data_IF_966370348625
#
_entry.id   IF_966370348625
#
_cell.length_a   1.000
_cell.length_b   1.000
_cell.length_c   1.000
_cell.angle_alpha   90.00
_cell.angle_beta   90.00
_cell.angle_gamma   90.00
#
_symmetry.space_group_name_H-M   'P 1'
#
loop_
_entity.id
_entity.type
_entity.pdbx_description
1 polymer ?
#
# COMPACT_ATOMS: atom_id res chain seq x y z
N UNK A 1 27.66 14.49 -22.22
CA UNK A 1 27.52 15.31 -20.64
C UNK A 1 25.87 15.55 -20.22
N UNK A 2 25.13 15.88 -21.16
CA UNK A 2 23.77 16.25 -20.98
C UNK A 2 22.77 15.21 -20.60
N UNK A 3 22.89 13.77 -21.22
CA UNK A 3 21.97 12.87 -20.97
C UNK A 3 21.92 12.80 -19.54
N UNK A 4 23.05 11.97 -18.63
CA UNK A 4 22.89 11.75 -17.40
C UNK A 4 22.08 12.97 -16.85
N UNK A 5 22.64 14.03 -16.63
CA UNK A 5 22.13 15.26 -15.88
C UNK A 5 20.58 15.36 -15.89
N UNK A 6 19.61 15.04 -16.89
CA UNK A 6 19.01 14.70 -17.65
C UNK A 6 17.75 13.51 -16.95
N UNK A 7 18.52 12.33 -16.99
CA UNK A 7 18.00 11.25 -16.76
C UNK A 7 17.96 11.15 -14.84
N UNK A 8 19.01 12.20 -14.27
CA UNK A 8 19.08 12.13 -12.94
C UNK A 8 17.60 13.02 -12.58
N UNK A 9 17.60 14.50 -13.11
CA UNK A 9 16.49 15.32 -12.81
C UNK A 9 15.01 14.60 -12.71
N UNK A 10 14.89 13.86 -14.24
CA UNK A 10 13.86 12.71 -14.32
C UNK A 10 13.05 12.26 -13.53
N UNK A 11 14.05 11.30 -12.76
CA UNK A 11 14.65 10.50 -11.98
C UNK A 11 13.95 11.04 -10.54
N UNK A 12 14.56 12.17 -10.11
CA UNK A 12 14.31 12.67 -8.59
C UNK A 12 12.64 13.34 -8.68
N UNK A 13 12.21 13.97 -9.48
CA UNK A 13 11.23 14.58 -9.92
C UNK A 13 10.22 13.27 -9.73
N UNK A 14 10.50 12.27 -10.64
CA UNK A 14 9.36 11.17 -10.18
C UNK A 14 8.87 10.35 -8.92
N UNK A 15 10.39 10.04 -8.43
CA UNK A 15 10.50 9.87 -7.21
C UNK A 15 9.53 10.44 -6.48
N UNK A 16 9.62 12.20 -6.48
CA UNK A 16 8.95 12.89 -5.59
C UNK A 16 7.56 13.14 -5.82
N UNK A 17 7.25 13.09 -7.01
CA UNK A 17 5.81 12.97 -7.06
C UNK A 17 5.26 11.21 -7.21
N UNK A 18 6.37 10.22 -7.10
CA UNK A 18 5.34 9.51 -6.44
C UNK A 18 5.45 9.58 -5.34
N UNK A 19 6.46 10.03 -3.93
CA UNK A 19 5.98 9.80 -2.58
C UNK A 19 5.17 10.86 -2.22
N UNK A 20 4.76 12.23 -2.95
CA UNK A 20 3.73 12.79 -2.73
C UNK A 20 2.20 11.90 -2.60
N UNK A 21 1.95 11.03 -3.74
CA UNK A 21 0.93 11.00 -4.29
C UNK A 21 0.24 9.11 -3.71
N UNK A 22 1.67 8.37 -3.20
CA UNK A 22 1.51 7.38 -2.49
C UNK A 22 0.88 8.00 -1.18
N UNK A 23 1.47 8.75 -0.51
CA UNK A 23 1.49 9.13 0.95
C UNK A 23 0.34 10.13 1.28
N UNK A 24 -0.54 10.17 0.13
CA UNK A 24 -2.06 11.23 0.01
C UNK A 24 -2.58 10.50 -0.99
N UNK A 25 -2.81 9.45 -1.18
CA UNK A 25 -3.90 8.64 -2.30
C UNK A 25 -5.10 8.43 -1.69
N UNK A 26 -4.78 8.09 -0.42
CA UNK A 26 -6.16 7.88 0.57
C UNK A 26 -6.56 9.01 1.54
N UNK A 27 -6.33 10.02 1.36
CA UNK A 27 -6.49 11.18 2.01
C UNK A 27 -8.03 11.81 1.23
N UNK A 28 -8.42 11.32 0.20
CA UNK A 28 -9.72 11.85 -0.31
C UNK A 28 -10.88 11.42 0.12
N UNK A 29 -10.59 9.69 1.01
CA UNK A 29 -11.42 8.76 1.26
C UNK A 29 -11.72 9.34 2.57
N UNK A 30 -10.52 9.91 3.93
CA UNK A 30 -10.63 9.97 4.81
C UNK A 30 -12.40 10.99 5.17
N UNK A 31 -12.90 11.78 4.48
CA UNK A 31 -14.20 12.66 4.77
C UNK A 31 -15.76 12.28 4.24
N UNK A 32 -14.80 10.51 3.81
CA UNK A 32 -16.47 10.24 3.39
C UNK A 32 -16.59 8.08 4.04
N UNK A 33 -18.03 8.34 4.36
CA UNK A 33 -18.26 6.60 4.23
C UNK A 33 -17.70 5.85 3.63
N UNK A 34 -16.84 4.86 4.15
CA UNK A 34 -16.10 4.06 3.10
C UNK A 34 -16.89 2.56 3.63
N UNK A 35 -17.87 2.11 4.64
CA UNK A 35 -18.14 1.13 4.74
C UNK A 35 -17.69 0.19 4.69
N UNK A 36 -17.84 -1.21 4.65
CA UNK A 36 -16.65 -2.21 4.87
C UNK A 36 -15.60 -2.45 3.54
N UNK A 37 -15.54 -1.62 2.77
CA UNK A 37 -14.57 -1.07 1.71
C UNK A 37 -14.42 -1.56 0.56
N UNK A 38 -15.70 -3.13 0.88
CA UNK A 38 -15.06 -4.01 -0.79
C UNK A 38 -15.29 -3.17 -1.78
N UNK A 39 -16.81 -2.42 -1.57
CA UNK A 39 -16.98 -1.77 -3.17
C UNK A 39 -16.35 -0.73 -3.71
N UNK A 40 -15.45 0.15 -2.42
CA UNK A 40 -14.13 1.09 -2.78
C UNK A 40 -13.26 0.44 -3.37
N UNK A 41 -12.52 -1.34 -2.97
CA UNK A 41 -11.48 -1.27 -3.58
C UNK A 41 -11.75 -1.82 -4.80
N UNK A 42 -13.46 -2.32 -5.28
CA UNK A 42 -13.45 -2.05 -6.45
C UNK A 42 -13.48 -1.33 -7.33
N UNK A 43 -13.89 -0.16 -6.86
CA UNK A 43 -13.56 1.30 -7.51
C UNK A 43 -12.63 1.51 -7.81
N UNK A 44 -11.38 1.48 -7.21
CA UNK A 44 -10.47 2.29 -7.31
C UNK A 44 -9.17 1.23 -8.16
N UNK A 45 -9.82 -0.06 -8.27
CA UNK A 45 -9.06 -0.98 -8.63
C UNK A 45 -9.38 -1.20 -10.21
N UNK A 46 -10.74 -0.34 -10.40
CA UNK A 46 -11.20 -0.17 -11.58
C UNK A 46 -10.34 1.33 -12.24
N UNK A 47 -10.42 2.30 -11.38
CA UNK A 47 -10.02 3.52 -11.84
C UNK A 47 -7.93 3.21 -12.38
N UNK A 48 -7.57 1.99 -10.86
CA UNK A 48 -6.36 1.80 -11.43
C UNK A 48 -5.95 1.22 -12.91
N UNK A 49 -7.24 0.36 -13.13
CA UNK A 49 -7.22 -0.16 -14.46
C UNK A 49 -7.20 0.16 -15.90
N UNK A 50 -8.00 1.72 -15.61
CA UNK A 50 -7.98 2.50 -16.69
C UNK A 50 -7.02 3.09 -16.92
N UNK A 51 -6.14 3.78 -16.02
CA UNK A 51 -4.96 4.22 -16.02
C UNK A 51 -4.00 2.98 -16.57
N UNK A 52 -3.76 1.84 -16.41
CA UNK A 52 -2.99 0.97 -16.85
C UNK A 52 -3.55 1.24 -18.86
N UNK A 53 -4.94 1.22 -18.92
CA UNK A 53 -5.17 1.28 -20.72
C UNK A 53 -4.69 2.03 -21.28
N UNK A 54 -4.86 3.68 -20.45
CA UNK A 54 -4.27 4.99 -21.06
C UNK A 54 -2.28 4.92 -21.49
N UNK A 55 -2.03 4.15 -20.55
CA UNK A 55 -0.40 3.71 -19.97
C UNK A 55 0.10 2.66 -21.15
N UNK A 56 -0.68 1.59 -21.86
CA UNK A 56 -0.24 0.70 -22.79
C UNK A 56 -1.11 1.66 -23.76
N UNK A 57 -1.77 1.91 -23.96
CA UNK A 57 -1.50 2.76 -25.19
C UNK A 57 -0.65 3.98 -25.86
N UNK A 58 0.12 4.43 -24.54
CA UNK A 58 0.85 5.28 -24.94
C UNK A 58 2.49 4.49 -25.18
N UNK A 59 2.21 3.37 -24.80
CA UNK A 59 3.74 2.48 -25.00
C UNK A 59 3.41 2.09 -26.44
N UNK A 60 2.80 1.97 -26.81
CA UNK A 60 2.22 0.67 -28.09
C UNK A 60 1.72 -0.45 -28.22
N UNK A 61 1.07 -1.04 -26.87
CA UNK A 61 0.54 -1.72 -26.61
C UNK A 61 1.84 -2.99 -26.32
N UNK A 62 2.74 -2.86 -25.85
CA UNK A 62 3.56 -4.17 -24.83
C UNK A 62 3.39 -5.38 -25.04
N UNK A 63 4.60 -6.21 -25.23
CA UNK A 63 3.70 -7.84 -25.24
C UNK A 63 3.07 -7.92 -23.43
N UNK A 64 1.84 -8.60 -23.90
CA UNK A 64 1.20 -9.10 -22.63
C UNK A 64 1.98 -10.45 -21.69
N UNK A 65 2.45 -10.28 -20.22
CA UNK A 65 2.90 -11.74 -19.97
C UNK A 65 2.18 -11.56 -18.76
N UNK A 66 1.14 -12.88 -18.79
CA UNK A 66 0.14 -12.88 -17.74
C UNK A 66 0.68 -13.29 -16.50
N UNK A 67 2.29 -13.49 -16.09
CA UNK A 67 2.82 -13.83 -14.88
C UNK A 67 2.89 -12.80 -13.92
N UNK A 68 3.06 -11.56 -14.64
CA UNK A 68 3.07 -10.27 -14.00
C UNK A 68 1.52 -10.24 -13.42
N UNK A 69 0.61 -10.38 -14.06
CA UNK A 69 -0.89 -10.64 -13.45
C UNK A 69 -0.91 -11.22 -11.90
N UNK A 70 0.28 -11.98 -11.50
CA UNK A 70 0.26 -12.53 -10.24
C UNK A 70 0.40 -11.61 -9.02
N UNK A 71 1.22 -10.57 -10.07
CA UNK A 71 1.86 -9.44 -8.88
C UNK A 71 0.52 -8.43 -8.32
N UNK A 72 0.15 -8.40 -9.59
CA UNK A 72 -1.31 -7.90 -8.79
C UNK A 72 -2.63 -8.34 -8.08
N UNK A 73 -2.89 -9.71 -8.41
CA UNK A 73 -3.71 -10.01 -7.15
C UNK A 73 -3.03 -10.34 -6.12
N UNK A 74 -1.80 -10.51 -5.77
CA UNK A 74 -1.22 -10.29 -4.71
C UNK A 74 -1.30 -8.75 -3.82
N UNK A 75 -1.60 -7.36 -4.94
CA UNK A 75 -1.68 -6.35 -4.57
C UNK A 75 -2.75 -6.40 -4.01
N UNK A 76 -4.02 -6.54 -4.75
CA UNK A 76 -5.52 -6.56 -4.39
C UNK A 76 -5.46 -7.36 -3.09
N UNK A 77 -5.25 -8.82 -2.54
CA UNK A 77 -5.39 -9.21 -1.76
C UNK A 77 -4.72 -8.27 -0.54
N UNK A 78 -4.03 -7.79 -0.61
CA UNK A 78 -3.50 -6.99 0.70
C UNK A 78 -4.23 -5.78 0.50
N UNK A 79 -4.93 -4.84 0.02
CA UNK A 79 -5.37 -3.44 -0.76
C UNK A 79 -6.90 -4.16 -0.24
N UNK A 80 -7.55 -4.94 0.19
CA UNK A 80 -8.99 -4.88 0.94
C UNK A 80 -8.76 -4.53 2.21
N UNK A 81 -7.29 -5.07 3.04
CA UNK A 81 -7.68 -4.69 4.18
C UNK A 81 -7.60 -3.07 4.46
N UNK A 82 -7.48 -2.19 3.65
CA UNK A 82 -7.00 -1.11 3.65
C UNK A 82 -8.18 -0.36 4.35
N UNK A 83 -9.25 -0.27 4.00
CA UNK A 83 -10.29 0.26 5.18
C UNK A 83 -10.77 0.07 6.54
N UNK A 84 -10.40 -1.33 6.84
CA UNK A 84 -10.32 -1.96 8.22
C UNK A 84 -9.03 -1.07 8.80
N UNK A 85 -8.24 -1.12 8.44
CA UNK A 85 -6.55 -0.29 8.90
C UNK A 85 -6.96 0.83 9.55
N UNK A 86 -7.51 1.39 8.19
CA UNK A 86 -7.67 2.99 8.37
C UNK A 86 -8.82 3.11 10.03
N UNK A 87 -9.88 2.53 9.64
CA UNK A 87 -11.13 2.56 10.51
C UNK A 87 -10.45 2.11 11.86
N UNK A 88 -9.51 1.11 12.48
CA UNK A 88 -8.27 0.53 13.58
C UNK A 88 -7.77 1.35 14.02
N UNK A 89 -6.85 1.55 13.63
CA UNK A 89 -5.33 2.09 13.99
C UNK A 89 -5.06 3.78 13.19
N UNK A 90 -5.70 4.30 12.21
CA UNK A 90 -5.58 5.43 11.15
C UNK A 90 -4.84 5.25 10.17
N UNK A 91 -5.09 6.16 8.88
CA UNK A 91 -4.43 6.54 8.03
C UNK A 91 -2.97 6.21 8.05
N UNK A 92 -2.06 7.68 8.76
CA UNK A 92 -1.33 7.82 9.44
C UNK A 92 -0.43 6.53 9.55
N UNK A 93 -0.82 6.13 10.86
CA UNK A 93 -0.05 5.24 11.24
C UNK A 93 -0.19 3.96 10.70
N UNK A 94 -1.22 3.65 10.05
CA UNK A 94 -1.95 2.29 9.06
C UNK A 94 -0.21 2.29 7.64
N UNK A 95 -0.06 3.76 7.43
CA UNK A 95 0.79 3.52 6.05
C UNK A 95 1.84 3.82 7.20
N UNK A 96 2.76 4.04 7.60
CA UNK A 96 4.27 4.00 8.44
C UNK A 96 3.95 2.11 8.82
N UNK A 97 3.15 1.76 9.44
CA UNK A 97 3.48 -0.11 9.64
C UNK A 97 3.65 -0.53 7.97
N UNK A 98 2.75 -0.32 7.72
CA UNK A 98 2.72 -1.11 5.98
C UNK A 98 3.74 -0.80 5.06
N UNK A 99 4.21 0.18 5.17
CA UNK A 99 4.92 0.60 4.32
C UNK A 99 6.73 0.06 4.80
N UNK A 100 6.88 0.41 6.28
CA UNK A 100 8.01 -0.55 6.41
C UNK A 100 7.75 -1.79 6.27
N UNK A 101 7.17 -2.60 6.20
CA UNK A 101 7.23 -4.48 6.14
C UNK A 101 6.94 -4.69 4.51
N UNK A 102 6.38 -3.63 3.73
CA UNK A 102 6.40 -3.23 1.83
C UNK A 102 8.57 -3.43 1.74
N UNK A 103 8.83 -2.22 2.52
CA UNK A 103 10.17 -2.17 2.42
C UNK A 103 10.81 -2.86 2.72
N UNK A 104 10.75 -3.65 4.04
CA UNK A 104 11.74 -4.81 4.81
C UNK A 104 11.30 -5.92 3.49
N UNK A 105 9.84 -6.62 3.08
CA UNK A 105 9.56 -7.69 2.43
C UNK A 105 10.42 -7.25 0.43
N UNK A 106 10.57 -6.33 0.30
CA UNK A 106 11.03 -5.96 -0.87
C UNK A 106 12.35 -6.35 -1.04
N UNK A 107 12.93 -5.57 -0.05
CA UNK A 107 14.44 -5.70 0.14
C UNK A 107 14.68 -7.26 0.31
N UNK A 108 14.13 -8.25 1.31
CA UNK A 108 14.55 -9.71 1.86
C UNK A 108 14.07 -9.93 0.22
N UNK A 109 13.13 -9.79 -0.20
CA UNK A 109 13.19 -10.99 -1.98
C UNK A 109 13.80 -10.90 -3.06
N UNK A 110 14.30 -9.53 -3.08
CA UNK A 110 15.26 -8.94 -3.99
C UNK A 110 17.10 -9.76 -3.65
N UNK A 111 17.51 -9.30 -2.02
CA UNK A 111 18.69 -9.77 -1.53
C UNK A 111 18.87 -11.18 -1.55
N UNK A 112 17.51 -12.18 -1.55
CA UNK A 112 17.88 -13.45 -0.87
C UNK A 112 17.62 -14.01 -1.91
N UNK A 113 17.10 -13.76 -3.14
CA UNK A 113 16.60 -14.26 -4.15
C UNK A 113 15.13 -14.89 -4.32
N UNK A 114 14.37 -14.76 -3.09
CA UNK A 114 12.96 -15.30 -3.07
C UNK A 114 12.34 -15.86 -4.40
N UNK A 115 11.47 -17.04 -4.19
CA UNK A 115 10.59 -17.31 -5.25
C UNK A 115 11.52 -17.47 -6.95
N UNK A 116 13.03 -17.77 -6.80
CA UNK A 116 13.72 -18.00 -7.66
C UNK A 116 14.13 -16.49 -8.29
N UNK A 117 14.36 -15.82 -7.92
CA UNK A 117 14.66 -14.51 -8.97
C UNK A 117 16.44 -14.68 -8.62
N UNK A 118 17.09 -13.97 -9.33
CA UNK A 118 18.67 -13.65 -9.14
C UNK A 118 19.17 -12.87 -7.57
N UNK A 119 19.26 -13.30 -6.92
CA UNK A 119 19.70 -12.75 -5.43
C UNK A 119 20.73 -11.66 -5.91
N UNK A 120 20.39 -10.62 -5.02
CA UNK A 120 21.00 -9.04 -5.68
C UNK A 120 22.49 -9.08 -4.86
N UNK A 121 23.40 -8.77 -5.13
CA UNK A 121 24.55 -8.80 -4.73
C UNK A 121 25.08 -7.60 -4.34
N UNK A 122 25.59 -7.15 -3.14
CA UNK A 122 25.80 -5.90 -3.07
C UNK A 122 27.57 -5.77 -2.28
N UNK A 123 28.37 -5.05 -3.01
CA UNK A 123 29.43 -4.71 -2.32
C UNK A 123 29.88 -4.55 -1.04
N UNK A 124 28.87 -4.26 -0.14
CA UNK A 124 29.49 -4.23 1.35
C UNK A 124 27.63 -4.53 2.14
N UNK A 125 28.19 -6.31 2.33
CA UNK A 125 26.97 -6.90 2.91
C UNK A 125 26.96 -6.38 4.24
N UNK A 126 27.72 -6.41 5.01
CA UNK A 126 27.53 -5.81 6.46
C UNK A 126 26.80 -4.47 6.78
N UNK A 127 27.20 -3.57 5.90
CA UNK A 127 26.53 -2.04 5.64
C UNK A 127 24.80 -2.43 5.32
N UNK A 128 24.43 -3.27 4.76
CA UNK A 128 23.31 -3.54 3.90
C UNK A 128 22.72 -4.42 4.94
N UNK A 129 22.91 -5.32 5.49
CA UNK A 129 22.51 -5.65 6.83
C UNK A 129 21.59 -5.17 8.33
N UNK A 130 23.09 -4.11 8.69
CA UNK A 130 22.46 -2.78 9.48
C UNK A 130 21.70 -2.34 8.92
N UNK A 131 21.36 -1.72 7.44
CA UNK A 131 20.22 -0.69 7.22
C UNK A 131 19.11 -1.83 7.32
N UNK A 132 18.93 -2.79 6.81
CA UNK A 132 17.88 -3.48 6.98
C UNK A 132 17.43 -3.56 8.39
N UNK A 133 18.33 -3.95 9.46
CA UNK A 133 18.33 -4.10 10.84
C UNK A 133 17.70 -2.91 11.55
N UNK A 134 17.82 -1.35 11.26
CA UNK A 134 17.60 -0.38 11.39
C UNK A 134 16.02 -0.63 10.99
N UNK A 135 15.98 -1.05 9.61
CA UNK A 135 14.45 -0.52 9.10
C UNK A 135 13.38 -1.32 10.32
N UNK A 136 14.15 -2.87 10.45
CA UNK A 136 13.01 -3.45 11.28
C UNK A 136 12.63 -2.94 12.80
N UNK A 137 13.97 -2.33 13.38
CA UNK A 137 13.47 -1.10 14.70
C UNK A 137 13.12 -0.56 14.36
N UNK A 138 13.10 0.52 13.01
CA UNK A 138 12.10 1.59 12.95
C UNK A 138 10.60 1.26 12.87
N UNK A 139 10.18 -0.22 12.08
CA UNK A 139 8.76 -1.01 12.22
C UNK A 139 8.27 -0.99 13.49
N UNK A 140 8.62 -1.60 14.43
CA UNK A 140 8.55 -2.12 15.88
C UNK A 140 8.58 -0.73 16.28
N UNK A 141 9.05 0.49 16.06
CA UNK A 141 8.98 1.79 16.61
C UNK A 141 7.77 2.19 16.62
N UNK A 142 7.48 2.35 15.20
CA UNK A 142 5.60 2.56 14.79
C UNK A 142 4.72 1.79 15.71
N UNK A 143 4.79 0.42 15.83
CA UNK A 143 4.21 -0.08 16.43
C UNK A 143 3.61 0.05 18.11
N UNK A 144 4.68 1.02 18.71
CA UNK A 144 4.21 1.57 19.46
C UNK A 144 3.86 2.79 19.58
N UNK A 145 3.53 3.52 18.52
CA UNK A 145 2.63 5.02 18.40
C UNK A 145 1.17 4.61 18.50
N UNK A 146 0.55 5.32 19.60
CA UNK A 146 -0.71 5.37 19.57
C UNK A 146 -1.81 6.00 19.08
N UNK A 147 -2.47 5.86 18.09
CA UNK A 147 -3.25 6.40 17.24
C UNK A 147 -4.69 6.70 18.18
N UNK A 148 -4.78 8.11 18.12
CA UNK A 148 -6.29 8.49 18.57
C UNK A 148 -7.38 8.29 17.01
N UNK A 149 -8.44 7.76 17.04
CA UNK A 149 -9.41 7.82 16.46
C UNK A 149 -10.45 7.99 17.02
N UNK A 150 -11.62 8.80 16.37
CA UNK A 150 -12.74 8.54 16.98
C UNK A 150 -13.99 7.30 17.09
N UNK A 151 -14.53 6.94 17.96
CA UNK A 151 -15.19 5.94 18.12
C UNK A 151 -16.75 5.62 17.21
N UNK A 152 -16.93 5.37 16.00
CA UNK A 152 -18.38 5.06 16.14
C UNK A 152 -18.59 4.12 16.75
N UNK A 153 -19.24 4.56 18.01
CA UNK A 153 -20.05 3.77 18.65
C UNK A 153 -21.03 3.12 17.72
N UNK A 154 -21.65 2.17 17.60
CA UNK A 154 -22.96 1.32 17.48
C UNK A 154 -23.06 1.25 18.62
N UNK A 155 -24.57 2.04 18.86
CA UNK A 155 -25.23 2.19 20.13
C UNK A 155 -25.85 0.78 20.48
N UNK A 156 -25.16 -0.15 21.08
CA UNK A 156 -25.67 -0.77 22.23
C UNK A 156 -25.91 -0.42 23.19
N UNK A 157 -27.46 0.44 23.53
CA UNK A 157 -27.96 0.51 24.11
C UNK A 157 -27.96 -0.29 25.55
N UNK A 158 -27.26 0.33 26.33
CA UNK A 158 -26.72 0.05 28.02
C UNK A 158 -27.74 1.46 28.52
N UNK A 159 -28.78 1.43 28.73
CA UNK A 159 -29.87 2.46 29.43
C UNK A 159 -29.67 1.71 30.44
N UNK A 160 -29.63 2.78 31.16
CA UNK A 160 -29.90 2.56 32.83
C UNK A 160 -31.22 2.55 32.97
N UNK A 161 -31.83 1.44 33.85
CA UNK A 161 -33.27 1.49 34.20
C UNK A 161 -34.20 2.64 34.20
N UNK A 162 -35.11 2.57 33.47
CA UNK A 162 -36.44 3.74 33.31
C UNK A 162 -37.41 2.89 32.50
N UNK A 163 -38.62 1.95 33.50
CA UNK A 163 -39.23 1.46 33.34
C UNK A 163 -40.03 2.18 32.48
N UNK A 164 -40.05 1.86 31.19
CA UNK A 164 -41.64 2.02 30.34
C UNK A 164 -42.20 0.92 29.30
N UNK A 165 -43.08 0.32 29.36
CA UNK A 165 -43.74 -0.69 28.75
C UNK A 165 -44.05 -0.07 27.08
N UNK A 166 -43.76 -1.59 25.66
CA UNK A 166 -44.32 -1.68 24.91
C UNK A 166 -43.67 -1.01 23.77
N UNK A 167 -42.80 -1.45 22.85
CA UNK A 167 -43.02 -2.98 21.93
C UNK A 167 -41.65 -3.39 21.14
N UNK A 168 -41.97 -4.83 21.39
CA UNK A 168 -41.38 -5.92 20.56
C UNK A 168 -40.97 -5.41 18.83
N UNK A 169 -40.26 -4.37 18.99
CA UNK A 169 -39.22 -4.52 17.79
C UNK A 169 -38.11 -5.37 17.84
N UNK A 170 -38.18 -6.53 17.05
CA UNK A 170 -36.91 -6.96 16.44
C UNK A 170 -35.73 -6.02 16.52
N UNK A 171 -34.71 -5.75 16.60
CA UNK A 171 -33.79 -4.85 16.59
C UNK A 171 -32.87 -5.46 15.14
N UNK A 172 -33.40 -4.74 14.30
CA UNK A 172 -32.38 -5.29 12.81
C UNK A 172 -31.12 -4.27 13.44
N UNK A 173 -29.91 -5.14 13.16
CA UNK A 173 -28.96 -4.64 13.29
C UNK A 173 -28.41 -3.49 12.44
N UNK A 174 -28.02 -2.56 12.70
CA UNK A 174 -28.44 -1.03 12.22
C UNK A 174 -27.18 -0.89 10.87
N UNK A 175 -27.76 -0.65 9.85
CA UNK A 175 -27.22 -1.61 8.55
C UNK A 175 -25.68 -0.76 8.01
N UNK A 176 -25.57 0.04 8.61
CA UNK A 176 -24.64 1.41 8.85
C UNK A 176 -23.35 0.23 9.61
N UNK A 177 -23.47 0.18 10.55
CA UNK A 177 -22.53 -0.90 11.13
C UNK A 177 -21.34 -1.45 10.15
N UNK A 178 -20.22 -1.09 10.18
CA UNK A 178 -18.82 -2.36 9.77
C UNK A 178 -18.94 -3.13 11.16
N UNK A 179 -18.03 -4.46 10.48
CA UNK A 179 -17.55 -5.70 11.61
C UNK A 179 -16.38 -5.10 12.72
N UNK A 180 -15.52 -4.31 11.56
CA UNK A 180 -14.75 -2.92 12.55
C UNK A 180 -15.04 -2.81 13.31
N UNK A 181 -16.48 -1.77 13.91
CA UNK A 181 -16.85 -1.22 14.82
C UNK A 181 -17.37 -2.12 16.00
N UNK A 182 -17.33 -3.22 16.12
CA UNK A 182 -17.92 -4.33 16.70
C UNK A 182 -16.65 -4.57 18.06
N UNK A 183 -15.18 -4.26 17.51
CA UNK A 183 -14.15 -4.39 18.27
C UNK A 183 -14.21 -3.86 19.09
N UNK A 184 -13.29 -4.69 20.59
CA UNK A 184 -12.90 -4.11 21.86
C UNK A 184 -11.88 -3.13 21.48
N UNK A 185 -11.54 -2.18 22.23
CA UNK A 185 -9.96 -1.16 21.99
C UNK A 185 -8.88 -1.86 21.74
N UNK A 186 -8.48 -3.07 22.71
CA UNK A 186 -7.38 -3.73 22.40
C UNK A 186 -7.72 -4.75 21.16
N UNK A 187 -8.53 -5.13 20.72
CA UNK A 187 -8.65 -5.91 18.94
C UNK A 187 -8.94 -5.22 18.28
N UNK A 188 -9.53 -3.76 18.35
CA UNK A 188 -9.07 -2.74 17.20
C UNK A 188 -7.59 -2.45 17.02
N UNK A 189 -6.65 -2.44 17.95
CA UNK A 189 -5.22 -2.05 17.90
C UNK A 189 -4.83 -3.31 17.11
N UNK A 190 -5.02 -4.20 17.74
CA UNK A 190 -4.13 -5.86 17.59
C UNK A 190 -4.31 -6.13 15.80
N UNK A 191 -6.12 -6.13 15.53
CA UNK A 191 -6.40 -6.38 14.10
C UNK A 191 -5.76 -5.35 13.03
N UNK A 192 -5.99 -3.97 13.27
CA UNK A 192 -5.63 -2.86 12.41
C UNK A 192 -3.96 -3.24 12.50
N UNK A 193 -3.34 -3.39 13.28
CA UNK A 193 -1.64 -3.77 13.57
C UNK A 193 -0.94 -4.57 12.36
N UNK A 194 -2.36 -6.00 12.88
CA UNK A 194 -1.81 -6.88 12.18
C UNK A 194 -2.14 -7.09 10.83
N UNK A 195 -3.09 -6.61 10.48
CA UNK A 195 -3.33 -6.44 9.02
C UNK A 195 -3.00 -5.65 8.06
N UNK A 196 -2.07 -4.78 9.00
CA UNK A 196 -1.05 -3.54 8.02
C UNK A 196 -0.17 -4.32 8.16
N UNK A 197 0.57 -5.23 8.83
CA UNK A 197 1.97 -5.76 8.12
C UNK A 197 1.68 -7.04 7.61
N UNK A 198 0.47 -7.34 7.29
CA UNK A 198 0.18 -8.45 6.40
C UNK A 198 0.09 -7.74 5.15
N UNK A 199 -0.64 -6.68 5.29
CA UNK A 199 -0.72 -5.80 3.31
C UNK A 199 0.62 -5.55 3.55
N UNK A 200 1.45 -4.81 4.21
CA UNK A 200 3.12 -4.70 3.50
C UNK A 200 3.39 -6.21 3.36
N UNK A 201 3.65 -6.89 3.93
CA UNK A 201 4.30 -8.17 3.42
C UNK A 201 3.51 -8.64 1.76
N UNK A 202 2.92 -8.82 1.85
CA UNK A 202 2.32 -8.32 0.04
C UNK A 202 2.45 -7.56 -0.98
N UNK A 203 2.14 -6.21 -0.05
CA UNK A 203 2.61 -5.29 -1.14
C UNK A 203 4.49 -5.37 -1.54
N UNK A 204 4.94 -5.61 -0.75
CA UNK A 204 6.70 -5.79 -0.85
C UNK A 204 6.36 -7.15 -1.31
N UNK A 205 5.95 -7.96 -2.24
CA UNK A 205 6.13 -8.90 -3.00
C UNK A 205 5.43 -8.51 -4.14
N UNK A 206 4.56 -7.67 -4.46
CA UNK A 206 3.96 -7.06 -5.58
C UNK A 206 4.37 -7.03 -6.86
N UNK A 207 6.13 -7.13 -6.85
CA UNK A 207 6.79 -6.87 -8.02
C UNK A 207 7.58 -8.23 -8.54
N UNK A 208 7.76 -9.23 -7.19
CA UNK A 208 8.58 -10.38 -7.40
C UNK A 208 8.54 -11.18 -9.31
N UNK A 209 6.81 -10.94 -9.23
CA UNK A 209 6.45 -11.89 -10.51
C UNK A 209 7.08 -11.05 -11.85
N UNK A 210 7.32 -9.56 -11.79
CA UNK A 210 7.90 -8.98 -12.84
C UNK A 210 9.28 -8.83 -12.66
N UNK A 211 10.07 -9.01 -11.75
CA UNK A 211 11.57 -8.82 -11.49
C UNK A 211 11.55 -10.51 -12.20
N UNK A 212 11.05 -11.83 -11.76
CA UNK A 212 11.27 -13.05 -12.47
C UNK A 212 11.25 -13.17 -13.46
N UNK A 213 10.36 -12.58 -14.21
CA UNK A 213 10.09 -12.12 -15.74
C UNK A 213 11.44 -11.49 -15.99
N UNK A 214 11.86 -10.55 -15.55
CA UNK A 214 12.99 -9.61 -15.93
C UNK A 214 14.49 -10.72 -16.24
N UNK A 215 14.53 -11.23 -14.90
CA UNK A 215 15.80 -11.97 -14.91
C UNK A 215 15.93 -13.06 -15.51
N UNK A 216 14.69 -14.25 -15.91
CA UNK A 216 14.84 -15.36 -16.97
C UNK A 216 14.64 -14.55 -18.35
N UNK A 217 14.52 -13.65 -19.00
CA UNK A 217 14.39 -13.09 -19.83
C UNK A 217 15.83 -12.97 -20.41
N UNK A 218 16.72 -12.43 -19.46
CA UNK A 218 18.54 -12.39 -19.95
C UNK A 218 18.56 -13.94 -20.23
N UNK A 219 18.27 -15.01 -20.14
CA UNK A 219 18.62 -16.44 -20.55
C UNK A 219 17.73 -16.48 -21.95
N UNK A 220 18.76 -16.88 -22.71
CA UNK A 220 18.19 -16.98 -23.94
C UNK A 220 17.25 -18.52 -24.06
N UNK A 221 17.26 -19.62 -23.35
CA UNK A 221 16.69 -20.32 -23.28
C UNK A 221 15.42 -20.66 -21.98
N UNK A 222 14.77 -19.84 -21.50
CA UNK A 222 13.84 -19.67 -20.87
C UNK A 222 12.70 -19.12 -21.63
N UNK A 223 11.51 -19.75 -20.91
CA UNK A 223 9.97 -19.04 -21.92
C UNK A 223 10.25 -17.14 -21.78
N UNK A 224 10.81 -16.97 -21.05
CA UNK A 224 10.95 -15.18 -20.91
C UNK A 224 11.73 -14.55 -22.36
N UNK A 225 12.31 -15.40 -22.62
CA UNK A 225 13.30 -14.52 -23.67
C UNK A 225 12.64 -13.86 -24.37
N UNK A 226 13.32 -12.47 -24.22
CA UNK A 226 13.03 -11.36 -25.05
C UNK A 226 11.82 -10.60 -24.27
N UNK A 227 11.56 -11.24 -23.23
CA UNK A 227 10.57 -9.58 -22.58
C UNK A 227 11.45 -8.27 -22.23
N UNK A 228 10.88 -7.36 -21.78
CA UNK A 228 11.40 -6.08 -21.29
C UNK A 228 11.77 -6.12 -20.61
N UNK A 229 13.22 -5.43 -20.20
CA UNK A 229 13.57 -4.83 -19.39
C UNK A 229 12.69 -3.64 -18.69
N UNK A 230 12.01 -2.98 -19.53
CA UNK A 230 11.44 -1.71 -19.15
C UNK A 230 9.98 -2.27 -17.79
N UNK A 231 10.06 -1.62 -16.78
CA UNK A 231 9.11 -1.88 -16.05
C UNK A 231 7.84 -1.67 -16.05
N UNK A 232 7.35 -0.78 -16.99
CA UNK A 232 6.52 0.07 -17.67
C UNK A 232 6.20 -0.98 -18.37
N UNK A 233 6.36 -1.76 -19.60
CA UNK A 233 5.74 -2.84 -20.41
C UNK A 233 5.08 -3.56 -19.37
N UNK A 234 4.99 -3.96 -18.24
CA UNK A 234 4.29 -4.70 -17.48
C UNK A 234 3.31 -4.22 -16.56
N UNK A 235 2.95 -3.19 -16.76
CA UNK A 235 1.93 -2.29 -16.08
C UNK A 235 0.60 -2.62 -16.58
N UNK A 236 0.26 -2.72 -18.07
CA UNK A 236 -1.48 -3.00 -18.24
C UNK A 236 -1.36 -4.62 -17.33
N UNK A 237 -0.21 -5.67 -17.75
CA UNK A 237 -0.76 -6.38 -17.12
C UNK A 237 -0.56 -6.46 -15.92
N UNK A 238 0.14 -6.03 -14.96
CA UNK A 238 0.07 -5.84 -13.52
C UNK A 238 -1.56 -5.34 -13.27
N UNK A 239 -1.73 -4.46 -13.35
CA UNK A 239 -2.90 -3.80 -13.31
C UNK A 239 -4.10 -4.65 -14.01
N UNK A 240 -4.40 -5.08 -14.70
CA UNK A 240 -4.97 -6.53 -15.27
C UNK A 240 -5.01 -7.13 -14.01
N UNK A 241 -4.27 -7.43 -13.50
CA UNK A 241 -4.49 -8.95 -12.03
C UNK A 241 -5.16 -8.28 -10.89
N UNK A 242 -4.30 -6.71 -10.64
CA UNK A 242 -5.17 -6.07 -9.80
C UNK A 242 -7.05 -5.82 -10.02
N UNK A 243 -7.41 -5.35 -10.92
CA UNK A 243 -8.72 -5.20 -11.43
C UNK A 243 -9.59 -6.94 -11.55
N UNK A 244 -8.68 -7.63 -12.17
CA UNK A 244 -9.34 -8.68 -12.40
C UNK A 244 -9.79 -9.83 -10.48
N UNK A 245 -8.43 -9.44 -9.87
CA UNK A 245 -8.93 -9.90 -8.06
C UNK A 245 -9.62 -8.93 -7.56
N UNK A 246 -9.90 -8.06 -7.64
CA UNK A 246 -10.74 -6.66 -7.25
C UNK A 246 -12.20 -7.47 -7.40
N UNK A 247 -12.31 -8.07 -8.93
CA UNK A 247 -13.73 -8.53 -9.58
C UNK A 247 -13.92 -9.38 -9.00
N UNK A 248 -13.49 -10.40 -8.69
CA UNK A 248 -13.82 -12.29 -7.80
C UNK A 248 -13.77 -11.51 -6.30
N UNK A 249 -13.22 -10.74 -5.68
CA UNK A 249 -13.45 -10.52 -4.56
C UNK A 249 -14.94 -9.76 -4.60
N UNK A 250 -15.31 -8.65 -5.36
CA UNK A 250 -16.39 -8.21 -5.18
C UNK A 250 -17.39 -8.94 -5.34
N UNK A 251 -17.53 -9.93 -6.51
CA UNK A 251 -18.69 -11.06 -7.26
C UNK A 251 -18.40 -12.07 -5.78
N UNK A 252 -17.35 -12.06 -4.99
CA UNK A 252 -18.09 -13.29 -3.98
C UNK A 252 -18.66 -12.71 -2.53
N UNK A 253 -18.43 -11.30 -2.50
CA UNK A 253 -19.11 -10.37 -1.24
C UNK A 253 -20.75 -10.03 -1.94
N UNK A 254 -20.66 -9.54 -3.14
CA UNK A 254 -22.24 -9.77 -3.73
C UNK A 254 -22.92 -11.57 -3.19
N UNK A 255 -22.44 -12.49 -3.50
CA UNK A 255 -22.94 -13.61 -3.41
C UNK A 255 -23.10 -14.09 -2.09
N UNK A 256 -21.88 -13.27 -0.80
CA UNK A 256 -22.00 -13.70 0.19
C UNK A 256 -23.38 -12.49 0.69
N UNK A 257 -23.33 -11.62 -0.01
CA UNK A 257 -24.18 -10.41 0.84
C UNK A 257 -26.01 -10.89 0.38
N UNK A 258 -25.82 -12.23 -0.74
CA UNK A 258 -27.55 -12.54 -1.61
C UNK A 258 -27.67 -11.03 -2.71
N UNK A 259 -26.68 -11.02 -3.07
CA UNK A 259 -26.91 -9.76 -4.08
C UNK A 259 -27.26 -8.39 -3.40
N UNK A 260 -27.87 -8.53 -2.19
CA UNK A 260 -27.22 -7.31 -1.57
C UNK A 260 -26.38 -6.52 -1.29
N UNK A 261 -25.17 -5.95 -1.81
CA UNK A 261 -24.05 -5.36 -1.67
C UNK A 261 -24.08 -3.85 -0.80
N UNK A 262 -23.49 -3.76 0.38
CA UNK A 262 -23.58 -2.45 0.83
C UNK A 262 -22.72 -1.30 -0.15
N UNK A 263 -23.18 -0.48 -0.64
CA UNK A 263 -22.73 0.58 -1.49
C UNK A 263 -22.35 1.90 -1.23
N UNK A 264 -21.64 2.28 -1.31
CA UNK A 264 -21.62 3.86 -0.65
C UNK A 264 -21.00 4.32 -2.25
N UNK A 265 -22.15 5.21 -2.67
CA UNK A 265 -22.25 6.33 -3.84
C UNK A 265 -20.81 7.43 -3.95
N UNK A 266 -21.17 7.94 -2.06
CA UNK A 266 -20.51 9.01 -2.11
C UNK A 266 -18.88 8.58 -2.04
N UNK A 267 -18.79 7.55 -1.85
CA UNK A 267 -17.07 7.14 -2.03
C UNK A 267 -16.49 6.75 -3.37
N UNK A 268 -17.29 7.02 -4.59
CA UNK A 268 -17.09 6.62 -5.76
C UNK A 268 -15.88 7.53 -6.28
N UNK A 269 -16.18 8.76 -6.26
CA UNK A 269 -15.43 9.73 -6.90
C UNK A 269 -13.68 10.23 -6.27
N UNK A 270 -14.20 10.05 -5.09
CA UNK A 270 -12.83 10.12 -4.08
C UNK A 270 -12.11 8.52 -4.36
N UNK A 271 -12.50 7.24 -4.61
CA UNK A 271 -12.42 6.02 -4.55
C UNK A 271 -11.60 6.16 -5.92
N UNK A 272 -12.50 6.73 -6.96
CA UNK A 272 -11.64 6.95 -8.55
C UNK A 272 -10.08 7.79 -8.55
N UNK A 273 -10.55 8.55 -7.91
CA UNK A 273 -9.22 9.44 -7.20
C UNK A 273 -8.25 9.13 -6.75
N UNK A 274 -8.15 8.54 -5.63
CA UNK A 274 -7.60 7.62 -5.10
C UNK A 274 -6.76 6.52 -5.75
N UNK A 275 -7.10 5.89 -6.92
CA UNK A 275 -7.06 4.97 -7.65
C UNK A 275 -6.18 5.29 -8.55
N UNK A 276 -6.59 6.46 -9.19
CA UNK A 276 -5.39 7.11 -10.29
C UNK A 276 -4.30 8.08 -9.53
N UNK A 277 -4.74 8.26 -8.72
CA UNK A 277 -3.11 8.51 -7.78
C UNK A 277 -2.03 7.66 -7.56
N UNK A 278 -2.54 6.44 -6.67
CA UNK A 278 -1.90 5.52 -6.65
C UNK A 278 -0.98 5.15 -7.78
N UNK A 279 -2.05 4.68 -9.40
CA UNK A 279 -1.31 4.35 -10.28
C UNK A 279 -0.41 4.93 -11.25
N UNK A 280 -1.01 6.17 -10.90
CA UNK A 280 0.12 7.30 -11.45
C UNK A 280 1.35 7.10 -10.71
N UNK A 281 1.36 6.83 -9.44
CA UNK A 281 2.71 6.57 -8.40
C UNK A 281 3.53 5.70 -9.05
N UNK A 282 2.73 4.61 -8.78
CA UNK A 282 3.34 3.03 -9.56
C UNK A 282 3.91 3.79 -10.80
N UNK A 283 3.40 4.14 -11.96
CA UNK A 283 4.70 4.42 -13.17
C UNK A 283 5.54 5.26 -12.91
N UNK A 284 5.65 6.57 -12.02
CA UNK A 284 6.75 7.25 -11.59
C UNK A 284 7.55 6.57 -10.97
N UNK A 285 7.34 5.81 -10.29
CA UNK A 285 8.36 4.85 -9.70
C UNK A 285 8.67 3.87 -10.73
N UNK A 286 8.16 3.01 -11.90
CA UNK A 286 9.33 2.42 -12.72
C UNK A 286 9.70 3.71 -13.68
N UNK A 287 9.42 4.80 -13.71
CA UNK A 287 10.28 6.14 -14.52
C UNK A 287 11.61 6.45 -13.39
N UNK A 288 11.12 6.05 -11.74
CA UNK A 288 12.40 6.77 -11.20
C UNK A 288 13.28 5.54 -11.16
N UNK A 289 12.75 4.30 -11.70
CA UNK A 289 13.66 3.05 -11.07
C UNK A 289 14.66 2.84 -12.71
N UNK A 290 14.07 3.09 -13.74
CA UNK A 290 14.43 3.67 -15.12
C UNK A 290 15.92 4.19 -14.61
N UNK A 291 15.56 5.89 -13.89
CA UNK A 291 16.37 6.90 -14.11
C UNK A 291 17.49 6.95 -13.39
N UNK A 292 17.14 6.61 -11.90
CA UNK A 292 17.88 6.42 -10.89
C UNK A 292 18.19 5.18 -10.23
N UNK A 293 18.08 4.04 -11.00
CA UNK A 293 18.41 2.55 -10.98
C UNK A 293 17.38 2.45 -9.64
N UNK A 294 16.83 1.24 -9.34
CA UNK A 294 16.08 0.73 -8.14
C UNK A 294 16.62 0.59 -6.59
N UNK A 295 18.18 1.04 -6.89
CA UNK A 295 19.11 0.93 -6.06
C UNK A 295 18.81 2.06 -5.21
N UNK A 296 18.45 3.28 -5.86
CA UNK A 296 18.19 4.70 -5.39
C UNK A 296 16.96 5.18 -5.30
N UNK A 297 16.00 4.56 -6.32
CA UNK A 297 14.97 5.24 -5.87
C UNK A 297 13.88 4.03 -5.04
N UNK A 298 14.14 2.91 -4.86
CA UNK A 298 13.15 2.18 -3.94
C UNK A 298 13.45 2.61 -2.16
N UNK A 299 14.74 2.79 -1.90
CA UNK A 299 14.00 3.15 -0.91
C UNK A 299 13.97 5.00 -0.37
N UNK A 300 14.33 5.80 -1.51
CA UNK A 300 13.62 7.08 -1.07
C UNK A 300 11.59 6.77 -1.54
N UNK A 301 11.25 5.43 -2.33
CA UNK A 301 9.92 6.08 -2.45
C UNK A 301 9.51 4.98 -1.49
N UNK A 302 9.86 4.24 -0.61
CA UNK A 302 9.34 3.38 0.13
C UNK A 302 9.73 4.03 1.46
N UNK A 303 10.63 4.81 1.73
CA UNK A 303 10.37 5.61 2.91
C UNK A 303 9.55 7.06 2.82
N UNK A 304 9.85 7.90 1.97
CA UNK A 304 8.49 9.06 1.50
C UNK A 304 7.35 9.07 1.79
N UNK A 305 6.85 8.04 1.16
CA UNK A 305 5.02 8.10 1.38
C UNK A 305 4.62 8.03 2.96
N UNK A 306 5.38 7.24 3.79
CA UNK A 306 5.56 7.56 4.86
C UNK A 306 5.36 8.61 6.16
N UNK A 307 6.76 9.23 5.36
CA UNK A 307 6.53 10.82 5.81
C UNK A 307 5.76 11.76 5.56
N UNK A 308 5.04 11.51 4.51
CA UNK A 308 4.02 12.29 4.12
C UNK A 308 2.83 12.19 4.39
N UNK A 309 2.34 10.22 4.81
CA UNK A 309 1.20 10.13 5.88
C UNK A 309 1.25 10.93 7.04
N UNK A 310 2.48 10.43 7.35
CA UNK A 310 2.60 11.08 8.88
C UNK A 310 1.94 12.69 9.23
N UNK A 311 2.77 13.36 7.91
CA UNK A 311 2.38 14.78 7.97
C UNK A 311 0.71 15.16 8.19
N UNK A 312 0.01 14.35 7.33
CA UNK A 312 -1.48 14.40 7.39
C UNK A 312 -2.25 13.69 8.23
N UNK A 313 -1.63 12.58 9.21
CA UNK A 313 -1.73 11.95 10.57
C UNK A 313 -1.64 13.09 11.26
N UNK A 314 -0.68 13.76 11.70
CA UNK A 314 -0.39 15.16 12.43
C UNK A 314 -1.40 16.54 12.55
N UNK A 315 -1.05 16.81 11.27
CA UNK A 315 -1.39 18.13 11.23
C UNK A 315 -3.07 18.32 10.64
N UNK A 316 -3.55 17.47 9.96
CA UNK A 316 -4.74 17.37 9.28
C UNK A 316 -5.81 16.41 10.13
N UNK A 317 -5.25 15.55 10.06
CA UNK A 317 -6.58 14.44 10.93
C UNK A 317 -6.22 14.37 12.52
N UNK A 318 -5.01 14.58 12.95
CA UNK A 318 -4.75 14.93 14.37
C UNK A 318 -4.82 13.23 14.81
N UNK A 319 -4.52 12.18 14.21
CA UNK A 319 -4.56 11.04 14.51
C UNK A 319 -3.67 10.57 15.51
N UNK A 320 -1.86 10.82 15.23
CA UNK A 320 -0.93 11.16 15.80
C UNK A 320 -0.70 12.28 17.04
N UNK A 321 -1.49 12.16 18.04
CA UNK A 321 -1.08 13.39 19.13
C UNK A 321 0.01 13.02 20.25
N UNK A 322 0.18 13.85 20.69
CA UNK A 322 1.13 13.83 22.20
C UNK A 322 2.64 14.11 22.47
N UNK A 323 3.38 14.72 23.12
CA UNK A 323 4.74 14.71 23.07
C UNK A 323 5.19 13.16 22.79
N UNK A 324 4.64 11.89 23.60
CA UNK A 324 5.70 10.73 23.31
C UNK A 324 5.11 10.60 22.05
N UNK A 325 4.32 10.62 21.42
CA UNK A 325 4.04 9.81 20.27
C UNK A 325 4.94 10.58 18.92
N UNK A 326 4.98 12.25 19.34
CA UNK A 326 6.23 12.87 18.33
C UNK A 326 7.13 12.26 18.85
N UNK A 327 8.47 12.26 19.59
CA UNK A 327 9.57 11.68 19.74
C UNK A 327 9.77 10.71 19.49
N UNK A 328 8.75 9.21 19.67
CA UNK A 328 8.77 8.13 19.00
C UNK A 328 8.76 8.54 17.54
N UNK A 329 7.97 8.96 16.88
CA UNK A 329 7.71 9.11 15.58
C UNK A 329 8.92 10.23 14.93
N UNK A 330 9.96 10.91 15.11
CA UNK A 330 10.60 11.78 14.94
C UNK A 330 12.15 10.64 15.35
N UNK A 331 12.12 9.80 16.51
CA UNK A 331 12.93 8.56 16.09
C UNK A 331 12.86 7.82 15.84
N UNK A 332 11.88 7.35 15.14
CA UNK A 332 11.53 6.24 14.09
C UNK A 332 12.11 6.45 12.40
N UNK A 333 11.56 8.17 12.14
CA UNK A 333 12.25 8.56 10.88
C UNK A 333 13.51 8.99 10.85
N UNK A 334 14.12 9.13 11.99
CA UNK A 334 15.99 9.38 12.30
C UNK A 334 16.55 7.97 11.51
N UNK A 335 16.03 6.75 12.51
CA UNK A 335 16.44 5.30 12.16
C UNK A 335 15.93 4.91 11.19
N UNK A 336 14.68 5.01 10.04
CA UNK A 336 14.62 4.41 8.76
C UNK A 336 15.52 5.18 7.72
N UNK A 337 15.49 6.64 8.00
CA UNK A 337 16.53 7.52 7.11
C UNK A 337 17.96 6.65 7.52
N UNK A 338 18.56 6.37 8.23
CA UNK A 338 19.43 6.03 7.99
C UNK A 338 19.82 4.91 8.19
N UNK A 339 18.97 3.70 8.34
CA UNK A 339 18.62 2.60 7.77
C UNK A 339 18.96 2.14 5.89
N UNK A 340 18.30 3.32 5.55
CA UNK A 340 17.61 3.94 4.03
C UNK A 340 19.28 4.30 3.26
N UNK A 341 19.97 4.77 4.18
CA UNK A 341 21.32 5.91 3.63
C UNK A 341 21.96 4.61 3.54
N UNK A 342 22.56 3.58 4.52
CA UNK A 342 22.83 2.51 4.58
C UNK A 342 22.89 1.66 3.94
N UNK A 343 21.52 1.58 3.46
CA UNK A 343 20.96 0.47 2.67
C UNK A 343 21.90 1.09 1.11
N UNK A 344 21.34 2.13 0.60
CA UNK A 344 21.93 2.53 -0.55
C UNK A 344 23.20 2.67 -0.48
N UNK A 345 23.99 2.98 0.06
CA UNK A 345 25.34 3.57 0.32
C UNK A 345 25.79 1.72 0.01
N UNK A 346 25.20 0.70 0.63
CA UNK A 346 26.36 -0.43 0.24
C UNK A 346 26.61 -1.09 -0.74
N UNK A 347 25.80 -0.58 -1.82
CA UNK A 347 26.17 -0.69 -3.56
C UNK A 347 27.22 0.35 -4.16
N UNK A 348 27.29 0.97 -2.91
CA UNK A 348 28.88 1.89 -4.08
C UNK A 348 30.56 1.57 -2.85
#
# INVERSE_FOLDING_TARGET
>A
MNNNATDLTIGFISSTVAIVLFGSNFVPLKKYDTGDGMFLQWVLCAAIWLVAVVVNLILHCPKFWPFAMVGGCIWATGNIAVVPIIKTIGLGLGLLIWGSFNALTGWASSRFGWFGMDAEEVSKPLLNYIGAGLSIVSAFIFLFIKSEIPKSTCSVDTTPLITEHVINKTQDPDPHCSWVDKLSTVQHRLVGCSLAVISGILYGSTFVPIIYIKDHSKRNDSIYAGASQNDLDYVFAHFSGIFLTSTVYFLAYCIAMKNTPKLYPEAVLPGFLSGVLWAIATCCWFVANRSLSAVVSFPIITAGPGFIAAMWGVFMFKEIQGRQNYLLMILAFCIILTGALCTAFSKI
#
